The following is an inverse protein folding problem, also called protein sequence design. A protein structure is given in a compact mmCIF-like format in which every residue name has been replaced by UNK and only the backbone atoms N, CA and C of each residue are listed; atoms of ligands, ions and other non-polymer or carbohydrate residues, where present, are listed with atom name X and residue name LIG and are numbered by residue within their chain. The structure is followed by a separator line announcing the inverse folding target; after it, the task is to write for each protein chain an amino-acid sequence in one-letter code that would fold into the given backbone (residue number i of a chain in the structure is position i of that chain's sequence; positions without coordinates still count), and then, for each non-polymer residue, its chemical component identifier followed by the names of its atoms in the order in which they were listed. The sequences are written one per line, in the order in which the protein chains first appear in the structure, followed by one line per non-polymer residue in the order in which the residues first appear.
data_IF_050369962950
#
_entry.id   IF_050369962950
#
_cell.length_a   1.000
_cell.length_b   1.000
_cell.length_c   1.000
_cell.angle_alpha   90.00
_cell.angle_beta   90.00
_cell.angle_gamma   90.00
#
_symmetry.space_group_name_H-M   'P 1'
#
loop_
_entity.id
_entity.type
_entity.pdbx_description
1 polymer ?
#
# COMPACT_ATOMS: atom_id res chain seq x y z
N UNK A 1 -0.37 34.82 -49.60
CA UNK A 1 -0.06 33.55 -49.06
C UNK A 1 0.86 33.20 -47.93
N UNK A 2 0.47 34.15 -47.19
CA UNK A 2 0.61 34.36 -45.53
C UNK A 2 -0.27 33.11 -44.29
N UNK A 3 -1.19 32.76 -45.28
CA UNK A 3 -2.20 31.49 -44.39
C UNK A 3 -1.39 30.09 -44.18
N UNK A 4 -0.56 30.33 -46.19
CA UNK A 4 -0.59 28.67 -46.16
C UNK A 4 0.97 28.97 -45.05
N UNK A 5 1.86 29.41 -44.94
CA UNK A 5 3.02 29.57 -44.16
C UNK A 5 2.89 29.41 -42.70
N UNK A 6 1.65 29.69 -41.90
CA UNK A 6 0.98 30.58 -40.71
C UNK A 6 0.26 28.63 -40.68
N UNK A 7 -0.81 28.01 -41.67
CA UNK A 7 -1.14 26.50 -41.49
C UNK A 7 0.40 25.65 -41.30
N UNK A 8 1.40 26.03 -41.93
CA UNK A 8 2.12 24.90 -41.84
C UNK A 8 3.20 24.90 -40.55
N UNK A 9 3.26 26.01 -39.97
CA UNK A 9 3.88 26.92 -38.93
C UNK A 9 3.04 25.90 -37.60
N UNK A 10 2.10 26.19 -37.67
CA UNK A 10 0.77 25.60 -36.57
C UNK A 10 0.63 23.94 -36.61
N UNK A 11 0.67 23.62 -37.39
CA UNK A 11 0.51 21.46 -37.63
C UNK A 11 1.99 21.34 -37.18
N UNK A 12 3.41 22.00 -37.32
CA UNK A 12 4.67 21.52 -37.17
C UNK A 12 4.75 21.50 -35.46
N UNK A 13 4.25 22.65 -34.81
CA UNK A 13 4.01 22.90 -33.32
C UNK A 13 3.29 21.98 -32.47
N UNK A 14 2.07 21.53 -33.37
CA UNK A 14 1.07 20.61 -32.86
C UNK A 14 2.15 19.11 -32.99
N UNK A 15 2.58 18.91 -33.68
CA UNK A 15 3.31 17.51 -34.13
C UNK A 15 4.51 17.26 -32.98
N UNK A 16 5.32 18.63 -32.68
CA UNK A 16 6.05 18.04 -31.74
C UNK A 16 5.95 18.41 -30.37
N UNK A 17 4.57 18.84 -29.98
CA UNK A 17 3.88 18.99 -28.63
C UNK A 17 3.45 16.98 -28.63
N UNK A 18 2.87 17.11 -29.32
CA UNK A 18 2.62 15.22 -29.86
C UNK A 18 3.61 14.05 -29.39
N UNK A 19 4.45 14.48 -30.22
CA UNK A 19 5.86 13.89 -29.59
C UNK A 19 7.02 13.62 -28.46
N UNK A 20 6.47 15.04 -27.49
CA UNK A 20 6.87 15.41 -26.19
C UNK A 20 6.38 14.72 -25.31
N UNK A 21 5.15 14.61 -25.02
CA UNK A 21 4.04 14.00 -24.75
C UNK A 21 4.55 12.42 -24.34
N UNK A 22 4.95 11.47 -24.89
CA UNK A 22 4.69 10.09 -24.97
C UNK A 22 6.29 9.61 -24.58
N UNK A 23 7.27 10.14 -24.83
CA UNK A 23 8.70 9.63 -23.96
C UNK A 23 9.51 10.31 -23.49
N UNK A 24 8.79 10.89 -22.30
CA UNK A 24 10.05 11.89 -21.41
C UNK A 24 9.18 11.84 -19.78
N UNK A 25 8.92 10.76 -19.51
CA UNK A 25 8.74 10.25 -18.09
C UNK A 25 10.14 9.75 -17.58
N UNK A 26 10.68 10.32 -16.70
CA UNK A 26 11.95 9.68 -16.19
C UNK A 26 11.62 8.19 -15.60
N UNK A 27 11.84 7.40 -15.89
CA UNK A 27 11.45 5.99 -15.61
C UNK A 27 13.03 5.61 -15.28
N UNK A 28 12.69 6.27 -13.73
CA UNK A 28 14.28 6.08 -12.72
C UNK A 28 13.73 4.72 -12.65
N UNK A 29 14.20 3.56 -13.18
CA UNK A 29 14.74 2.13 -13.15
C UNK A 29 15.49 2.15 -11.58
N UNK A 30 14.77 1.61 -10.87
CA UNK A 30 15.49 1.43 -9.32
C UNK A 30 16.97 0.59 -9.91
N UNK A 31 17.94 1.06 -9.75
CA UNK A 31 19.27 0.06 -10.06
C UNK A 31 19.27 -0.78 -8.49
N UNK A 32 18.75 -2.08 -8.63
CA UNK A 32 18.73 -3.02 -7.28
C UNK A 32 19.76 -2.81 -7.48
N UNK A 33 20.85 -2.41 -6.37
CA UNK A 33 22.11 -2.49 -5.50
C UNK A 33 21.65 -4.20 -5.37
N UNK A 34 22.30 -4.71 -5.83
CA UNK A 34 22.76 -6.13 -5.25
C UNK A 34 22.73 -7.09 -6.15
N UNK A 35 23.55 -8.02 -6.15
CA UNK A 35 24.49 -8.46 -7.57
C UNK A 35 23.76 -10.08 -7.77
N UNK A 36 23.50 -10.40 -9.18
CA UNK A 36 22.50 -11.01 -9.50
C UNK A 36 23.05 -12.39 -9.76
N UNK A 37 22.53 -13.08 -8.55
CA UNK A 37 22.09 -14.53 -8.01
C UNK A 37 20.73 -14.48 -8.35
N UNK A 38 20.07 -15.22 -9.67
CA UNK A 38 18.95 -15.06 -9.96
C UNK A 38 18.38 -15.79 -8.91
N UNK A 39 18.05 -15.56 -7.73
CA UNK A 39 17.14 -16.14 -6.88
C UNK A 39 15.45 -16.27 -7.65
N UNK A 40 15.86 -17.26 -8.06
CA UNK A 40 14.21 -18.09 -8.47
C UNK A 40 13.97 -18.83 -7.66
N UNK A 41 12.95 -18.70 -7.43
CA UNK A 41 11.71 -19.17 -6.49
C UNK A 41 10.56 -19.88 -7.19
N UNK A 42 10.35 -21.70 -7.27
CA UNK A 42 8.77 -22.04 -7.67
C UNK A 42 7.97 -21.44 -6.78
N UNK A 43 8.25 -21.29 -5.62
CA UNK A 43 6.84 -21.24 -4.62
C UNK A 43 7.63 -20.30 -3.33
N UNK A 44 6.29 -18.91 -2.92
CA UNK A 44 6.88 -18.01 -2.30
C UNK A 44 5.59 -17.87 -1.36
N UNK A 45 5.75 -18.14 0.03
CA UNK A 45 5.11 -18.25 0.77
C UNK A 45 5.08 -16.78 1.36
N UNK A 46 4.17 -15.95 1.98
CA UNK A 46 4.12 -14.87 2.76
C UNK A 46 3.66 -15.41 3.71
N UNK A 47 4.08 -14.76 5.07
CA UNK A 47 3.76 -14.67 6.47
C UNK A 47 3.67 -13.51 6.89
N UNK A 48 2.67 -12.99 7.56
CA UNK A 48 2.56 -11.93 8.29
C UNK A 48 1.84 -11.79 9.68
N UNK A 49 2.66 -11.19 10.46
CA UNK A 49 2.63 -11.48 11.72
C UNK A 49 1.35 -9.34 12.47
N UNK A 50 0.61 -9.65 12.60
CA UNK A 50 0.17 -8.09 13.34
C UNK A 50 0.08 -8.25 14.11
N UNK A 51 0.89 -6.71 15.13
CA UNK A 51 1.52 -6.65 15.77
C UNK A 51 2.69 -7.29 15.94
N UNK A 52 3.59 -7.77 15.33
CA UNK A 52 4.91 -8.25 15.74
C UNK A 52 5.97 -6.40 16.06
N UNK A 53 6.28 -6.50 17.35
CA UNK A 53 7.08 -5.26 17.17
C UNK A 53 8.65 -5.66 17.62
N UNK A 54 9.70 -4.80 17.13
CA UNK A 54 11.31 -4.96 17.62
C UNK A 54 11.50 -5.63 18.66
N UNK A 55 10.86 -5.04 19.41
CA UNK A 55 11.26 -5.54 21.01
C UNK A 55 10.66 -6.82 21.10
N UNK A 56 9.82 -7.84 20.78
CA UNK A 56 9.69 -8.81 20.55
C UNK A 56 10.74 -9.80 20.11
N UNK A 57 11.39 -9.53 18.93
CA UNK A 57 12.49 -10.27 18.62
C UNK A 57 13.87 -10.20 19.24
N UNK A 58 13.90 -8.82 20.20
CA UNK A 58 15.11 -8.59 21.72
C UNK A 58 15.04 -8.75 22.77
N UNK A 59 13.64 -9.53 22.81
CA UNK A 59 13.01 -10.49 24.08
C UNK A 59 13.33 -11.40 24.78
N UNK A 60 13.67 -12.08 23.33
CA UNK A 60 14.02 -13.54 23.23
C UNK A 60 12.36 -14.31 23.40
N UNK A 61 11.72 -13.82 23.28
CA UNK A 61 10.48 -14.34 23.70
C UNK A 61 9.84 -15.08 21.31
N UNK A 62 10.86 -14.73 21.22
CA UNK A 62 10.53 -15.26 19.10
C UNK A 62 11.83 -15.88 18.89
N UNK A 63 12.40 -16.79 19.33
CA UNK A 63 13.48 -17.39 19.13
C UNK A 63 13.55 -17.93 17.60
N UNK A 64 12.76 -18.56 17.31
CA UNK A 64 12.66 -19.30 15.79
C UNK A 64 12.94 -17.58 14.23
N UNK A 65 12.17 -16.57 15.47
CA UNK A 65 12.16 -15.75 14.81
C UNK A 65 13.55 -14.89 14.11
N UNK A 66 14.10 -14.77 15.71
CA UNK A 66 15.11 -14.09 15.89
C UNK A 66 15.73 -14.80 14.74
N UNK A 67 16.11 -16.47 14.71
CA UNK A 67 16.87 -17.17 14.00
C UNK A 67 16.54 -16.74 12.50
N UNK A 68 15.54 -16.74 11.63
CA UNK A 68 15.47 -16.44 10.83
C UNK A 68 15.62 -15.28 10.03
N UNK A 69 15.46 -14.24 11.00
CA UNK A 69 15.95 -12.96 10.49
C UNK A 69 17.89 -12.92 10.13
N UNK A 70 18.40 -13.69 11.03
CA UNK A 70 19.66 -13.48 11.00
C UNK A 70 20.08 -13.78 9.64
N UNK A 71 19.55 -15.00 9.03
CA UNK A 71 19.96 -15.23 7.42
C UNK A 71 19.08 -14.69 6.37
N UNK A 72 17.90 -13.72 6.81
CA UNK A 72 16.81 -13.05 5.95
C UNK A 72 17.73 -12.05 5.41
N UNK A 73 17.19 -11.36 4.08
CA UNK A 73 17.61 -10.25 3.25
C UNK A 73 16.28 -9.34 4.44
N UNK A 74 16.87 -8.16 5.37
CA UNK A 74 15.98 -7.32 6.35
C UNK A 74 15.39 -6.08 5.27
N UNK A 75 14.36 -5.48 5.46
CA UNK A 75 13.86 -4.45 4.74
C UNK A 75 12.81 -3.98 5.59
N UNK A 76 12.83 -2.56 5.38
CA UNK A 76 11.59 -1.89 5.90
C UNK A 76 10.49 -1.72 4.36
N UNK A 77 9.15 -1.72 4.96
CA UNK A 77 8.04 -1.39 3.67
C UNK A 77 6.71 -0.49 4.65
N UNK A 78 6.92 -0.02 3.91
CA UNK A 78 4.71 1.19 4.43
C UNK A 78 3.99 0.71 2.96
N UNK A 79 2.88 0.62 3.50
CA UNK A 79 2.33 0.15 2.74
C UNK A 79 1.24 1.15 2.38
N UNK A 80 0.91 1.62 0.90
CA UNK A 80 -0.65 2.31 1.01
C UNK A 80 -1.49 1.72 -0.04
N UNK A 81 -2.30 1.98 0.89
CA UNK A 81 -4.20 1.36 0.13
C UNK A 81 -4.50 2.55 -0.68
N UNK A 82 -5.67 2.01 -1.30
CA UNK A 82 -6.86 2.73 -2.56
C UNK A 82 -7.34 3.73 -1.41
N UNK A 83 -7.08 4.09 0.20
CA UNK A 83 -8.15 5.13 0.66
C UNK A 83 -6.98 5.70 1.59
N UNK A 84 -7.56 6.77 1.98
CA UNK A 84 -6.51 7.90 3.14
C UNK A 84 -5.90 7.15 4.25
N UNK A 85 -6.63 6.13 5.08
CA UNK A 85 -5.48 5.32 5.92
C UNK A 85 -5.90 3.76 5.58
N UNK A 86 -4.89 3.33 5.75
CA UNK A 86 -4.57 2.02 5.48
C UNK A 86 -5.23 1.13 6.94
N UNK A 87 -6.17 0.39 6.20
CA UNK A 87 -6.57 -0.75 7.51
C UNK A 87 -5.14 -2.26 7.58
N UNK A 88 -5.20 -2.95 8.52
CA UNK A 88 -5.08 -3.92 8.06
C UNK A 88 -5.21 -4.91 7.09
N UNK A 89 -6.39 -5.01 6.78
CA UNK A 89 -6.56 -6.38 5.63
C UNK A 89 -6.67 -5.58 4.10
N UNK A 90 -6.54 -3.93 4.19
CA UNK A 90 -5.84 -3.37 2.74
C UNK A 90 -4.43 -3.69 2.76
N UNK A 91 -3.89 -3.71 3.99
CA UNK A 91 -2.71 -4.22 3.71
C UNK A 91 -2.22 -5.52 3.03
N UNK A 92 -3.13 -6.19 3.24
CA UNK A 92 -2.94 -7.79 2.96
C UNK A 92 -3.82 -7.51 0.87
N UNK A 93 -4.87 -7.16 1.34
CA UNK A 93 -5.44 -6.64 -0.34
C UNK A 93 -4.31 -5.71 -1.40
N UNK A 94 -3.90 -5.18 -0.67
CA UNK A 94 -2.48 -4.19 -1.68
C UNK A 94 -1.89 -5.36 -2.05
N UNK A 95 -1.05 -5.98 -1.22
CA UNK A 95 -0.11 -6.60 -1.64
C UNK A 95 -0.41 -8.25 -2.08
N UNK A 96 -1.68 -8.56 -1.87
CA UNK A 96 -1.89 -9.91 -3.05
C UNK A 96 -2.57 -8.66 -4.51
N UNK A 97 -2.66 -7.76 -4.68
CA UNK A 97 -3.22 -7.49 -5.80
C UNK A 97 -1.77 -6.71 -6.85
N UNK A 98 -0.71 -6.32 -5.64
CA UNK A 98 0.55 -6.04 -6.36
C UNK A 98 0.12 -4.35 -6.59
N UNK A 99 -0.97 -4.00 -6.16
CA UNK A 99 -0.97 -2.51 -6.51
C UNK A 99 -1.89 -1.71 -5.82
N UNK A 100 -1.99 -0.70 -5.49
CA UNK A 100 -2.98 0.15 -4.56
C UNK A 100 -4.55 -0.79 -4.39
N UNK A 101 -4.88 -1.26 -3.42
CA UNK A 101 -6.12 -2.00 -2.76
C UNK A 101 -7.11 -1.46 -2.47
N UNK A 102 -8.27 -1.84 -1.10
CA UNK A 102 -8.97 -2.10 -0.48
C UNK A 102 -9.36 -2.88 -0.23
N UNK A 103 -9.77 -3.71 1.25
CA UNK A 103 -10.45 -4.18 1.27
C UNK A 103 -11.87 -4.10 0.99
N UNK A 104 -12.81 -5.17 0.64
CA UNK A 104 -14.86 -4.53 0.69
C UNK A 104 -14.67 -4.18 1.98
N UNK A 105 -14.81 -2.71 2.28
CA UNK A 105 -15.34 -2.40 3.84
C UNK A 105 -16.52 -1.21 3.16
N UNK A 106 -17.75 -1.48 4.26
CA UNK A 106 -18.58 -0.35 4.04
C UNK A 106 -17.65 1.10 3.61
N UNK A 107 -17.83 1.76 2.73
CA UNK A 107 -17.53 3.52 2.24
C UNK A 107 -17.43 3.88 3.35
N UNK A 108 -16.31 4.39 3.98
CA UNK A 108 -16.40 6.12 5.00
C UNK A 108 -16.88 6.61 4.41
N UNK A 109 -16.74 6.88 2.70
CA UNK A 109 -17.02 7.94 1.63
C UNK A 109 -18.18 8.39 1.63
N UNK A 110 -18.92 8.94 2.15
CA UNK A 110 -19.46 10.24 2.16
C UNK A 110 -19.10 10.98 3.58
N UNK A 111 -18.40 12.17 3.84
CA UNK A 111 -18.86 13.12 4.51
C UNK A 111 -19.67 14.01 4.08
N UNK A 112 -21.15 13.49 4.47
CA UNK A 112 -21.90 14.40 3.83
C UNK A 112 -21.69 15.69 4.91
N UNK A 113 -21.93 16.47 4.23
CA UNK A 113 -21.32 17.78 5.27
C UNK A 113 -22.08 17.67 6.99
N UNK A 114 -20.54 17.18 7.42
CA UNK A 114 -21.15 16.47 9.20
C UNK A 114 -21.45 17.93 9.56
N UNK A 115 -22.44 18.71 10.86
CA UNK A 115 -22.05 19.64 11.75
C UNK A 115 -20.41 19.59 12.52
N UNK A 116 -19.91 20.34 12.40
CA UNK A 116 -18.67 20.72 13.47
C UNK A 116 -19.21 19.77 14.47
N UNK A 117 -17.82 18.71 14.68
CA UNK A 117 -18.05 18.25 16.15
C UNK A 117 -17.64 18.88 17.12
N UNK A 118 -18.16 18.75 17.90
CA UNK A 118 -17.47 19.46 19.74
C UNK A 118 -16.25 18.69 20.04
N UNK A 119 -15.55 19.23 20.59
CA UNK A 119 -13.94 18.92 21.22
C UNK A 119 -14.40 16.97 21.43
N UNK A 120 -15.49 16.97 22.44
CA UNK A 120 -15.71 15.67 23.26
C UNK A 120 -16.13 14.74 22.24
N UNK A 121 -16.73 15.09 21.07
CA UNK A 121 -16.99 14.32 19.84
C UNK A 121 -16.19 14.09 18.67
N UNK A 122 -15.06 15.19 18.88
CA UNK A 122 -13.79 14.54 18.00
C UNK A 122 -13.16 13.37 19.04
N UNK A 123 -12.73 13.78 19.92
CA UNK A 123 -12.26 12.71 20.78
C UNK A 123 -13.27 11.15 20.84
N UNK A 124 -14.33 11.30 20.62
CA UNK A 124 -14.78 9.82 20.73
C UNK A 124 -14.94 9.48 19.21
N UNK A 125 -15.07 10.35 18.32
CA UNK A 125 -14.65 10.22 16.93
C UNK A 125 -13.19 9.67 16.57
N UNK A 126 -11.68 10.14 17.27
CA UNK A 126 -11.19 9.59 17.33
C UNK A 126 -10.77 7.93 17.73
N UNK A 127 -11.33 8.31 19.11
CA UNK A 127 -11.77 6.62 19.52
C UNK A 127 -12.39 5.37 18.86
N UNK A 128 -12.94 6.05 17.91
CA UNK A 128 -14.39 5.21 16.98
C UNK A 128 -13.45 5.34 15.35
N UNK A 129 -12.32 5.67 15.40
CA UNK A 129 -11.72 5.34 13.96
C UNK A 129 -10.90 4.72 14.05
N UNK A 130 -11.43 2.80 14.95
CA UNK A 130 -12.41 1.84 14.93
C UNK A 130 -12.64 1.32 13.26
N UNK A 131 -12.51 2.62 12.57
CA UNK A 131 -12.85 1.81 10.90
C UNK A 131 -12.22 0.97 10.51
N UNK A 132 -10.59 1.14 11.24
CA UNK A 132 -9.87 -0.34 11.45
C UNK A 132 -10.01 -1.57 12.17
N UNK A 133 -10.42 -1.12 13.32
CA UNK A 133 -10.73 -2.06 14.25
C UNK A 133 -11.90 -3.07 14.42
N UNK A 134 -13.00 -2.57 13.50
CA UNK A 134 -13.73 -3.96 13.55
C UNK A 134 -13.23 -5.00 12.42
N UNK A 135 -12.31 -4.50 11.39
CA UNK A 135 -11.73 -6.04 10.53
C UNK A 135 -10.58 -6.43 11.38
N UNK A 136 -10.08 -5.69 12.39
CA UNK A 136 -9.71 -6.59 12.99
C UNK A 136 -10.15 -7.65 13.95
N UNK A 137 -11.54 -7.30 14.93
CA UNK A 137 -12.30 -8.24 15.17
C UNK A 137 -12.55 -9.24 13.86
N UNK A 138 -12.76 -8.97 12.84
CA UNK A 138 -13.76 -10.26 12.13
C UNK A 138 -12.07 -11.13 11.70
N UNK A 139 -10.76 -10.72 11.82
CA UNK A 139 -9.78 -11.46 11.33
C UNK A 139 -9.18 -12.19 12.50
N UNK A 140 -9.64 -12.09 13.91
CA UNK A 140 -9.81 -12.62 15.05
C UNK A 140 -10.90 -13.72 15.03
N UNK A 141 -11.98 -13.37 15.07
CA UNK A 141 -12.74 -14.50 14.55
C UNK A 141 -13.09 -15.90 13.44
N UNK A 142 -12.25 -15.06 12.87
CA UNK A 142 -11.65 -16.28 11.68
C UNK A 142 -10.75 -17.22 11.94
N UNK A 143 -9.64 -16.44 12.75
CA UNK A 143 -8.74 -17.35 13.56
C UNK A 143 -9.50 -18.51 14.61
N UNK A 144 -10.20 -17.76 15.48
CA UNK A 144 -11.02 -18.95 16.47
C UNK A 144 -11.76 -19.71 15.56
N UNK A 145 -12.55 -19.79 14.58
CA UNK A 145 -12.99 -20.99 13.69
C UNK A 145 -11.60 -21.82 13.16
N UNK A 146 -10.89 -21.26 12.67
CA UNK A 146 -9.49 -22.47 12.07
C UNK A 146 -9.35 -23.36 13.09
N UNK A 147 -8.84 -22.99 14.37
CA UNK A 147 -8.37 -23.67 15.74
C UNK A 147 -9.60 -24.71 16.13
N UNK A 148 -10.92 -24.72 15.63
CA UNK A 148 -11.55 -25.63 15.86
C UNK A 148 -12.10 -26.81 15.19
N UNK A 149 -11.44 -27.34 14.40
CA UNK A 149 -11.14 -28.35 13.30
C UNK A 149 -10.01 -29.19 13.72
#
# INVERSE_FOLDING_TARGET
MIGRRWRVAVAALIAIGIGAGLGFGPTTRADAVGGNSEISADRVVILGVPGLLWGDLASGLAPELTRLAADAALGNMTVRAARSRTCILDGWATLGAGNRARYPAPTEDVVESLPPLTAEQEAERMATLVGCGQQEQVALAGLTDVTQT
#
